data_IF_515296196388
#
_entry.id   IF_515296196388
#
_cell.length_a   1.000
_cell.length_b   1.000
_cell.length_c   1.000
_cell.angle_alpha   90.00
_cell.angle_beta   90.00
_cell.angle_gamma   90.00
#
_symmetry.space_group_name_H-M   'P 1'
#
loop_
_entity.id
_entity.type
_entity.pdbx_description
1 polymer ?
#
# COMPACT_ATOMS: atom_id res chain seq x y z
N UNK A 1 -15.55 0.75 8.69
CA UNK A 1 -14.28 1.59 8.04
C UNK A 1 -14.07 0.78 6.59
N UNK A 2 -13.97 1.55 5.26
CA UNK A 2 -13.73 1.41 4.10
C UNK A 2 -12.51 0.73 4.30
N UNK A 3 -11.77 -0.30 3.82
CA UNK A 3 -11.10 -0.94 3.72
C UNK A 3 -10.59 -1.16 2.11
N UNK A 4 -9.11 -0.85 1.79
CA UNK A 4 -8.63 -0.88 0.63
C UNK A 4 -7.26 -1.62 0.83
N UNK A 5 -6.82 -1.72 -0.64
CA UNK A 5 -5.91 -3.16 -0.59
C UNK A 5 -4.79 -2.92 -1.53
N UNK A 6 -3.34 -2.81 -0.77
CA UNK A 6 -2.35 -2.85 -1.78
C UNK A 6 -1.42 -3.98 -2.20
N UNK A 7 -1.65 -4.63 -3.48
CA UNK A 7 -1.07 -6.09 -4.03
C UNK A 7 0.00 -5.80 -3.96
N UNK A 8 0.75 -6.94 -3.48
CA UNK A 8 2.64 -7.42 -3.48
C UNK A 8 2.55 -8.66 -4.46
N UNK A 9 3.44 -8.10 -5.54
CA UNK A 9 3.74 -9.41 -6.35
C UNK A 9 5.40 -9.35 -6.60
N UNK A 10 5.51 -10.27 -7.45
CA UNK A 10 7.26 -10.14 -7.83
C UNK A 10 7.37 -10.12 -9.14
N UNK A 11 8.54 -10.00 -10.07
CA UNK A 11 8.54 -9.94 -11.48
C UNK A 11 8.12 -11.39 -12.14
N UNK A 12 8.13 -12.30 -11.52
CA UNK A 12 7.53 -13.65 -12.21
C UNK A 12 6.48 -13.76 -12.73
N UNK A 13 5.99 -14.04 -13.58
CA UNK A 13 4.50 -13.92 -14.79
C UNK A 13 3.84 -14.59 -13.57
N UNK A 14 4.44 -15.57 -12.81
CA UNK A 14 3.15 -16.87 -12.10
C UNK A 14 2.43 -15.81 -11.10
N UNK A 15 3.38 -15.55 -10.52
CA UNK A 15 3.08 -14.01 -9.14
C UNK A 15 2.17 -13.27 -9.97
N UNK A 16 2.29 -12.48 -10.78
CA UNK A 16 1.36 -11.70 -11.49
C UNK A 16 0.18 -11.81 -11.66
N UNK A 17 0.14 -13.64 -12.36
CA UNK A 17 -1.34 -13.99 -12.35
C UNK A 17 -2.28 -14.53 -11.31
N UNK A 18 -1.26 -15.07 -10.43
CA UNK A 18 -2.23 -15.12 -8.58
C UNK A 18 -2.49 -13.69 -8.58
N UNK A 19 -1.43 -12.94 -8.36
CA UNK A 19 -1.92 -11.04 -7.99
C UNK A 19 -3.17 -10.22 -8.45
N UNK A 20 -3.27 -10.99 -9.77
CA UNK A 20 -4.30 -9.91 -11.07
C UNK A 20 -5.60 -11.15 -10.19
N UNK A 21 -5.34 -12.29 -9.76
CA UNK A 21 -6.94 -12.89 -9.14
C UNK A 21 -7.41 -12.27 -8.13
N UNK A 22 -6.25 -11.94 -6.75
CA UNK A 22 -6.42 -11.20 -5.77
C UNK A 22 -7.19 -10.26 -5.97
N UNK A 23 -6.67 -9.25 -7.03
CA UNK A 23 -7.12 -7.94 -7.28
C UNK A 23 -8.82 -8.03 -8.15
N UNK A 24 -8.95 -9.25 -8.86
CA UNK A 24 -10.10 -9.07 -9.20
C UNK A 24 -11.31 -9.68 -8.08
N UNK A 25 -10.85 -10.79 -7.68
CA UNK A 25 -11.66 -10.76 -5.92
C UNK A 25 -11.99 -9.38 -4.87
N UNK A 26 -10.66 -8.60 -4.53
CA UNK A 26 -11.49 -7.54 -4.32
C UNK A 26 -12.30 -6.08 -4.88
N UNK A 27 -11.94 -6.46 -6.21
CA UNK A 27 -12.90 -5.15 -7.47
C UNK A 27 -14.35 -5.99 -6.82
N UNK A 28 -14.74 -7.26 -7.12
CA UNK A 28 -16.02 -8.15 -6.54
C UNK A 28 -16.50 -8.12 -5.36
N UNK A 29 -15.43 -7.52 -4.45
CA UNK A 29 -15.99 -7.19 -2.91
C UNK A 29 -16.16 -5.89 -2.42
N UNK A 30 -16.34 -5.20 -4.04
CA UNK A 30 -16.10 -3.56 -3.57
C UNK A 30 -14.68 -2.61 -2.78
N UNK A 31 -13.36 -3.51 -2.66
CA UNK A 31 -12.49 -2.96 -2.11
C UNK A 31 -11.97 -2.35 -3.05
N UNK A 32 -11.38 -1.13 -3.11
CA UNK A 32 -10.06 -0.48 -3.85
C UNK A 32 -9.18 -0.83 -3.84
N UNK A 33 -8.50 -1.17 -5.49
CA UNK A 33 -6.60 -1.94 -4.90
C UNK A 33 -6.48 0.21 -5.20
N UNK A 34 -5.55 -0.04 -4.20
CA UNK A 34 -4.80 1.39 -4.19
C UNK A 34 -3.34 1.40 -5.19
N UNK A 35 -3.00 0.42 -4.95
CA UNK A 35 -1.10 0.02 -6.00
C UNK A 35 -0.88 -1.09 -6.14
N UNK A 36 0.63 -1.49 -6.73
CA UNK A 36 1.03 -2.93 -6.56
C UNK A 36 2.61 -2.62 -6.20
N UNK A 37 3.05 -2.90 -5.54
CA UNK A 37 4.67 -3.04 -5.06
C UNK A 37 4.88 -4.25 -5.41
N UNK A 38 5.75 -4.19 -6.25
CA UNK A 38 6.97 -5.23 -6.61
C UNK A 38 7.97 -5.98 -5.55
N UNK A 39 7.49 -6.99 -5.16
CA UNK A 39 8.79 -7.58 -4.21
C UNK A 39 9.68 -8.51 -4.56
N UNK A 40 11.27 -8.68 -4.42
CA UNK A 40 12.64 -9.53 -4.94
C UNK A 40 12.71 -8.97 -6.55
N UNK A 41 12.41 -7.33 -6.76
CA UNK A 41 12.62 -6.53 -7.67
C UNK A 41 14.11 -6.69 -8.36
N UNK A 42 15.39 -7.49 -7.61
CA UNK A 42 16.38 -7.52 -7.93
C UNK A 42 17.52 -8.04 -6.91
N UNK A 43 18.63 -8.05 -7.20
CA UNK A 43 19.41 -8.40 -5.92
C UNK A 43 20.74 -7.51 -6.37
N UNK A 44 21.39 -6.52 -5.67
CA UNK A 44 22.40 -6.00 -6.44
C UNK A 44 23.80 -6.52 -4.89
N UNK A 45 24.74 -7.03 -5.11
CA UNK A 45 26.21 -7.19 -4.73
C UNK A 45 26.53 -6.14 -4.31
N UNK A 46 27.94 -6.68 -3.27
CA UNK A 46 28.69 -5.43 -2.52
C UNK A 46 29.30 -4.86 -3.73
N UNK A 47 29.96 -5.57 -4.81
CA UNK A 47 30.73 -4.95 -6.36
C UNK A 47 29.38 -4.32 -6.82
N UNK A 48 28.73 -4.06 -6.86
CA UNK A 48 27.49 -2.94 -7.37
C UNK A 48 26.97 -3.76 -8.74
N UNK A 49 27.34 -5.27 -8.46
CA UNK A 49 26.00 -5.58 -9.97
C UNK A 49 25.30 -6.35 -9.26
N UNK A 50 24.19 -6.12 -10.48
CA UNK A 50 22.76 -5.98 -9.94
C UNK A 50 22.39 -7.18 -10.72
N UNK A 51 21.59 -8.42 -10.34
CA UNK A 51 21.08 -9.41 -10.99
C UNK A 51 19.75 -9.42 -11.00
N UNK A 52 18.52 -9.48 -11.72
CA UNK A 52 17.43 -10.20 -11.33
C UNK A 52 17.32 -11.36 -11.85
N UNK A 53 17.03 -11.82 -10.46
CA UNK A 53 17.11 -13.36 -10.13
C UNK A 53 15.52 -13.67 -10.95
N UNK A 54 14.27 -13.20 -10.45
CA UNK A 54 12.96 -12.94 -10.97
C UNK A 54 12.74 -12.67 -12.03
N UNK A 55 13.50 -12.00 -12.79
CA UNK A 55 12.98 -11.06 -13.80
C UNK A 55 12.92 -9.55 -13.57
N UNK A 56 11.94 -8.45 -14.70
CA UNK A 56 12.05 -7.21 -14.16
C UNK A 56 10.49 -7.29 -14.81
N UNK A 57 9.88 -5.71 -14.49
CA UNK A 57 8.82 -5.12 -14.55
C UNK A 57 7.54 -6.19 -14.70
N UNK A 58 7.53 -6.98 -13.96
CA UNK A 58 6.45 -7.49 -13.90
C UNK A 58 5.55 -6.69 -12.95
N UNK A 59 5.56 -5.94 -11.52
CA UNK A 59 4.89 -5.58 -11.11
C UNK A 59 4.48 -3.71 -11.65
N UNK A 60 5.17 -3.71 -12.64
CA UNK A 60 4.41 -2.51 -13.73
C UNK A 60 3.68 -3.16 -14.64
N UNK A 61 4.18 -4.05 -15.26
CA UNK A 61 2.69 -4.45 -15.93
C UNK A 61 1.30 -4.96 -15.79
N UNK A 62 1.50 -5.68 -14.24
CA UNK A 62 0.80 -5.97 -13.38
C UNK A 62 -0.44 -4.14 -12.84
N UNK A 63 0.42 -3.42 -12.40
CA UNK A 63 -0.15 -2.00 -11.94
C UNK A 63 -0.84 -1.69 -13.27
N UNK A 64 -0.17 -1.45 -14.70
CA UNK A 64 -0.38 -0.95 -15.84
C UNK A 64 -2.18 -2.03 -15.97
N UNK A 65 -2.17 -3.24 -16.44
CA UNK A 65 -3.02 -4.10 -16.40
C UNK A 65 -4.26 -3.43 -15.07
N UNK A 66 -3.81 -3.10 -14.55
CA UNK A 66 -5.15 -2.80 -12.87
C UNK A 66 -5.46 -1.64 -13.49
N UNK A 67 -4.90 -0.79 -13.87
CA UNK A 67 -4.86 0.67 -14.17
C UNK A 67 -4.82 1.56 -12.56
N UNK A 68 -4.01 0.93 -11.87
CA UNK A 68 -3.43 1.96 -10.67
C UNK A 68 -1.45 2.13 -10.59
N UNK A 69 -1.32 2.54 -9.50
CA UNK A 69 0.26 2.84 -9.34
C UNK A 69 0.93 2.00 -9.18
N UNK A 70 2.12 1.72 -9.99
CA UNK A 70 3.50 0.84 -8.81
C UNK A 70 4.11 1.86 -7.76
N UNK A 71 3.60 1.48 -6.41
CA UNK A 71 3.96 1.76 -5.13
C UNK A 71 5.54 1.79 -5.11
N UNK A 72 5.83 0.75 -5.46
CA UNK A 72 7.45 0.28 -4.99
C UNK A 72 8.22 -0.48 -5.44
N UNK A 73 9.24 -0.83 -5.71
CA UNK A 73 9.89 -1.85 -6.05
C UNK A 73 11.23 -2.30 -4.45
N UNK A 74 10.84 -3.38 -4.21
CA UNK A 74 11.41 -3.85 -3.05
C UNK A 74 12.71 -5.08 -3.66
N UNK A 75 13.89 -4.40 -3.19
CA UNK A 75 14.93 -5.59 -3.67
C UNK A 75 15.14 -6.70 -2.85
N UNK A 76 15.93 -7.65 -3.59
CA UNK A 76 16.08 -8.96 -1.99
C UNK A 76 17.24 -8.66 -1.46
N UNK A 77 16.91 -8.42 0.05
CA UNK A 77 18.19 -7.90 0.66
C UNK A 77 17.91 -9.29 2.16
N UNK A 78 19.41 -9.77 2.20
CA UNK A 78 19.36 -10.37 3.45
C UNK A 78 18.52 -10.12 4.70
N UNK A 79 18.78 -8.86 5.02
CA UNK A 79 18.47 -8.61 6.21
C UNK A 79 16.89 -8.44 6.68
N UNK A 80 16.11 -8.70 5.51
CA UNK A 80 14.26 -8.61 5.53
C UNK A 80 14.56 -10.13 6.12
N UNK A 81 15.37 -10.95 5.32
CA UNK A 81 15.10 -12.04 6.07
C UNK A 81 15.11 -12.93 7.24
N UNK A 82 16.25 -12.60 7.69
CA UNK A 82 17.28 -12.87 8.73
C UNK A 82 16.09 -11.86 9.95
N UNK A 83 15.59 -10.85 9.89
CA UNK A 83 14.99 -9.69 10.58
C UNK A 83 13.87 -10.42 10.55
N UNK A 84 12.97 -10.82 9.76
CA UNK A 84 11.48 -11.53 9.01
C UNK A 84 11.33 -12.50 9.99
N UNK A 85 12.72 -13.22 10.27
CA UNK A 85 12.35 -15.07 11.59
C UNK A 85 13.05 -14.54 12.80
N UNK A 86 13.60 -13.52 13.21
CA UNK A 86 14.08 -13.00 14.20
C UNK A 86 12.85 -12.07 14.82
N UNK A 87 11.60 -11.52 14.33
CA UNK A 87 11.15 -10.62 14.79
C UNK A 87 11.92 -9.24 14.90
N UNK A 88 12.52 -8.83 14.13
CA UNK A 88 13.80 -7.44 14.51
C UNK A 88 13.29 -6.71 12.79
N UNK A 89 12.48 -6.30 12.47
CA UNK A 89 12.56 -5.67 11.32
C UNK A 89 13.10 -4.48 10.44
N UNK A 90 13.69 -4.81 9.46
CA UNK A 90 14.79 -4.63 8.77
C UNK A 90 15.06 -3.07 8.90
N UNK A 91 13.79 -2.71 8.38
CA UNK A 91 13.37 -1.29 8.67
C UNK A 91 13.98 -0.44 10.07
N UNK A 92 14.15 -1.07 10.93
CA UNK A 92 14.31 -0.44 12.36
C UNK A 92 15.71 -1.00 12.67
N UNK A 93 16.84 -1.88 12.46
CA UNK A 93 17.79 -2.48 12.82
C UNK A 93 18.64 -1.66 11.07
N UNK A 94 18.38 -2.08 10.25
CA UNK A 94 18.88 -1.81 9.33
C UNK A 94 18.39 -0.70 7.88
N UNK A 95 18.19 0.72 8.66
CA UNK A 95 17.00 1.92 7.97
C UNK A 95 17.85 2.08 6.83
N UNK A 96 18.98 1.70 6.56
CA UNK A 96 19.83 2.71 5.30
C UNK A 96 20.31 1.30 4.41
N UNK A 97 18.95 0.35 4.42
CA UNK A 97 19.68 -0.78 3.53
C UNK A 97 18.66 -0.28 2.22
N UNK A 98 19.18 -0.97 0.96
CA UNK A 98 18.20 -0.69 -0.23
C UNK A 98 16.68 -1.12 0.20
N UNK A 99 16.73 -2.37 0.59
CA UNK A 99 15.08 -2.87 0.61
C UNK A 99 14.10 -1.91 2.00
N UNK A 100 14.82 -1.48 2.74
CA UNK A 100 14.38 -0.97 4.23
C UNK A 100 13.84 0.70 3.44
N UNK A 101 15.07 1.32 2.47
CA UNK A 101 14.78 2.72 1.93
C UNK A 101 13.46 2.24 1.41
N UNK A 102 13.25 1.53 0.33
CA UNK A 102 12.84 0.95 -0.44
C UNK A 102 11.08 1.02 0.47
N UNK A 103 11.25 0.20 1.38
CA UNK A 103 9.85 0.08 1.92
C UNK A 103 9.23 1.07 2.57
N UNK A 104 10.35 1.74 3.26
CA UNK A 104 10.14 3.53 3.95
C UNK A 104 9.45 4.13 2.80
N UNK A 105 9.77 4.52 1.29
CA UNK A 105 9.37 5.14 0.48
C UNK A 105 7.83 4.79 0.07
N UNK A 106 7.52 3.31 -0.38
CA UNK A 106 6.13 2.92 -0.34
C UNK A 106 5.64 3.13 0.94
N UNK A 107 6.20 3.04 1.73
CA UNK A 107 5.17 3.19 3.11
C UNK A 107 4.46 4.64 2.87
N UNK A 108 5.09 5.82 2.92
CA UNK A 108 5.12 6.88 2.58
C UNK A 108 4.03 7.25 1.78
N UNK A 109 4.04 6.50 0.25
CA UNK A 109 3.40 6.78 -0.94
C UNK A 109 1.60 6.45 -0.55
N UNK A 110 1.99 4.92 0.27
CA UNK A 110 0.51 4.61 0.55
C UNK A 110 -0.28 5.33 1.61
N UNK A 111 0.68 6.29 2.52
CA UNK A 111 -0.12 7.22 3.26
C UNK A 111 -0.76 8.52 2.47
N UNK A 112 0.28 8.98 1.23
CA UNK A 112 -0.47 9.95 0.75
C UNK A 112 -1.29 9.40 0.19
N UNK A 113 -1.36 8.76 -0.79
CA UNK A 113 -2.44 7.50 -1.55
C UNK A 113 -3.41 7.23 -0.90
N UNK A 114 -3.96 7.15 0.64
CA UNK A 114 -5.05 6.42 1.21
C UNK A 114 -4.35 7.47 2.58
N UNK A 115 -4.71 8.73 2.61
CA UNK A 115 -4.91 9.66 3.60
C UNK A 115 -5.72 8.76 4.91
N UNK A 116 -5.36 8.50 5.82
CA UNK A 116 -6.06 8.18 7.23
C UNK A 116 -7.28 8.93 7.06
N UNK A 117 -8.48 8.42 7.24
CA UNK A 117 -9.71 8.89 7.69
C UNK A 117 -9.56 9.68 8.95
N UNK A 118 -10.28 11.12 8.44
CA UNK A 118 -10.21 11.86 9.82
C UNK A 118 -11.14 11.37 10.84
N UNK A 119 -11.14 11.44 11.88
CA UNK A 119 -11.70 10.77 12.97
C UNK A 119 -13.31 10.51 12.88
N UNK A 120 -13.85 10.25 12.10
CA UNK A 120 -15.16 9.95 11.60
C UNK A 120 -16.05 8.54 12.40
N UNK A 121 -15.74 9.09 13.43
CA UNK A 121 -16.30 8.27 14.72
C UNK A 121 -18.08 8.18 14.44
N UNK A 122 -18.69 7.32 14.52
CA UNK A 122 -20.40 7.33 14.73
C UNK A 122 -20.68 8.09 15.49
N UNK A 123 -19.85 8.72 16.65
CA UNK A 123 -20.36 9.94 17.38
C UNK A 123 -19.79 11.12 17.29
N UNK A 124 -18.43 11.39 16.19
CA UNK A 124 -18.67 12.50 15.81
C UNK A 124 -19.78 12.80 14.96
N UNK A 125 -20.19 12.07 13.99
CA UNK A 125 -21.20 12.05 13.49
C UNK A 125 -22.30 12.44 13.85
N UNK A 126 -22.71 12.04 14.80
CA UNK A 126 -23.70 11.92 15.53
C UNK A 126 -23.93 13.76 16.30
N UNK A 127 -23.27 13.38 16.92
CA UNK A 127 -22.56 15.21 17.27
C UNK A 127 -22.55 16.20 16.03
N UNK A 128 -22.21 16.13 14.53
CA UNK A 128 -22.43 17.25 13.79
C UNK A 128 -23.93 17.33 13.34
N UNK A 129 -24.44 15.95 13.54
CA UNK A 129 -25.97 15.85 12.85
C UNK A 129 -26.57 16.90 13.58
N UNK A 130 -26.39 16.48 15.40
CA UNK A 130 -27.35 16.96 16.32
C UNK A 130 -27.31 18.55 16.44
N UNK A 131 -26.09 19.02 16.36
CA UNK A 131 -25.64 20.66 16.00
C UNK A 131 -26.43 21.46 14.79
N UNK A 132 -26.04 20.77 13.39
CA UNK A 132 -27.11 20.96 12.50
C UNK A 132 -28.72 20.77 12.75
N UNK A 133 -28.76 20.04 13.34
CA UNK A 133 -30.45 19.99 13.79
C UNK A 133 -31.06 21.34 14.66
N UNK A 134 -30.48 21.68 15.84
CA UNK A 134 -30.39 22.45 16.63
C UNK A 134 -30.21 23.94 15.53
N UNK A 135 -28.96 23.68 14.86
CA UNK A 135 -29.09 25.48 14.12
C UNK A 135 -30.35 25.59 13.27
N UNK A 136 -31.41 24.43 12.87
CA UNK A 136 -32.15 24.39 11.82
C UNK A 136 -33.47 24.98 12.73
N UNK A 137 -33.46 24.05 13.94
CA UNK A 137 -34.61 24.81 14.66
C UNK A 137 -34.61 26.06 15.46
N UNK A 138 -33.59 26.72 15.87
CA UNK A 138 -33.09 28.17 16.23
C UNK A 138 -33.13 29.12 14.91
N UNK A 139 -33.44 28.67 13.55
CA UNK A 139 -33.53 29.60 12.53
C UNK A 139 -34.87 30.09 13.12
N UNK A 140 -34.85 31.35 13.14
CA UNK A 140 -36.73 32.34 12.80
C UNK A 140 -37.14 32.45 11.61
N UNK A 141 -38.55 31.33 11.78
CA UNK A 141 -39.72 31.41 10.52
C UNK A 141 -39.50 33.23 10.23
N UNK A 142 -38.90 33.61 8.93
CA UNK A 142 -38.98 34.63 8.35
C UNK A 142 -40.30 34.66 7.70
N UNK A 143 -40.94 35.53 8.04
CA UNK A 143 -42.83 35.61 7.73
C UNK A 143 -42.44 36.82 6.64
#
# INVERSE_FOLDING_TARGET
PQAEMVVVTTPQQAAQKVAARVADMARRSFMPVVGVIENMSGFTTEDGKHYALFGSGGGQELADDLGVPLIGQVPLDPFIVAGGDAGTPAVREHPDSPAALAIAAAAAKIVALVPPAEDESCTSRIAVLAEQLEQMVEAPATS
#
